data_IF_677631251218
#
_entry.id   IF_677631251218
#
_cell.length_a   1.000
_cell.length_b   1.000
_cell.length_c   1.000
_cell.angle_alpha   90.00
_cell.angle_beta   90.00
_cell.angle_gamma   90.00
#
_symmetry.space_group_name_H-M   'P 1'
#
loop_
_entity.id
_entity.type
_entity.pdbx_description
1 polymer ?
#
# COMPACT_ATOMS: atom_id res chain seq x y z
N UNK A 1 -7.01 -5.05 32.84
CA UNK A 1 -7.13 -5.96 31.67
C UNK A 1 -8.33 -5.84 31.10
N UNK A 2 -8.56 -5.54 29.78
CA UNK A 2 -9.62 -5.67 29.16
C UNK A 2 -9.93 -7.10 29.21
N UNK A 3 -11.62 -7.19 29.20
CA UNK A 3 -12.02 -8.36 29.10
C UNK A 3 -12.26 -8.52 27.61
N UNK A 4 -11.04 -9.76 26.76
CA UNK A 4 -10.89 -9.58 25.28
C UNK A 4 -11.90 -10.38 24.49
N UNK A 5 -13.30 -10.65 25.70
CA UNK A 5 -14.67 -12.10 25.48
C UNK A 5 -15.15 -11.07 24.15
N UNK A 6 -14.93 -9.70 23.68
CA UNK A 6 -16.05 -9.00 22.99
C UNK A 6 -15.31 -9.08 21.54
N UNK A 7 -14.32 -9.72 21.44
CA UNK A 7 -13.11 -9.56 19.73
C UNK A 7 -12.82 -10.71 19.25
N UNK A 8 -13.58 -10.78 18.59
CA UNK A 8 -13.90 -11.90 17.29
C UNK A 8 -12.55 -12.02 16.80
N UNK A 9 -11.53 -12.58 17.00
CA UNK A 9 -10.47 -12.68 16.20
C UNK A 9 -10.87 -14.06 14.89
N UNK A 10 -10.32 -13.35 13.24
CA UNK A 10 -11.05 -14.10 12.49
C UNK A 10 -9.81 -15.24 12.30
N UNK A 11 -10.24 -16.65 11.52
CA UNK A 11 -9.51 -17.41 11.16
C UNK A 11 -9.07 -17.05 9.57
N UNK A 12 -9.13 -16.19 9.24
CA UNK A 12 -8.54 -15.72 7.52
C UNK A 12 -7.09 -15.27 7.67
N UNK A 13 -6.13 -15.95 7.05
CA UNK A 13 -4.77 -15.54 7.23
C UNK A 13 -4.24 -15.24 5.38
N UNK A 14 -3.74 -13.73 5.68
CA UNK A 14 -3.36 -13.52 3.94
C UNK A 14 -1.91 -13.50 4.38
N UNK A 15 -1.29 -14.92 3.68
CA UNK A 15 -0.10 -15.31 3.82
C UNK A 15 0.70 -14.44 3.04
N UNK A 16 2.21 -14.57 2.66
CA UNK A 16 3.45 -14.28 1.04
C UNK A 16 3.29 -15.31 0.36
N UNK A 17 2.63 -14.80 -0.89
CA UNK A 17 2.69 -15.98 -1.86
C UNK A 17 3.72 -15.59 -2.79
N UNK A 18 4.33 -16.85 -3.19
CA UNK A 18 5.79 -16.42 -3.97
C UNK A 18 5.45 -16.92 -5.49
N UNK A 19 4.05 -17.53 -5.79
CA UNK A 19 3.50 -17.73 -7.20
C UNK A 19 2.82 -16.60 -7.28
N UNK A 20 2.87 -15.53 -6.93
CA UNK A 20 2.22 -14.24 -7.51
C UNK A 20 3.45 -13.32 -8.12
N UNK A 21 3.45 -13.61 -9.41
CA UNK A 21 4.72 -12.71 -9.69
C UNK A 21 4.30 -11.59 -11.20
N UNK A 22 5.01 -10.48 -11.41
CA UNK A 22 4.52 -9.86 -12.18
C UNK A 22 6.22 -9.51 -13.38
N UNK A 23 5.92 -9.17 -14.15
CA UNK A 23 6.81 -9.26 -15.24
C UNK A 23 7.72 -7.57 -15.02
N UNK A 24 8.95 -7.39 -14.50
CA UNK A 24 9.38 -5.96 -14.54
C UNK A 24 10.49 -5.89 -15.48
N UNK A 25 11.15 -4.19 -15.34
CA UNK A 25 12.35 -4.55 -16.31
C UNK A 25 13.02 -4.58 -15.36
N UNK A 26 14.09 -5.29 -16.65
CA UNK A 26 15.27 -6.07 -15.64
C UNK A 26 16.75 -5.60 -16.50
N UNK A 27 17.66 -4.59 -15.80
CA UNK A 27 18.88 -4.45 -16.90
C UNK A 27 19.85 -5.21 -15.87
N UNK A 28 20.72 -6.17 -17.06
CA UNK A 28 21.87 -6.50 -16.43
C UNK A 28 23.01 -5.93 -15.89
N UNK A 29 23.25 -6.30 -15.00
CA UNK A 29 24.48 -5.39 -14.18
C UNK A 29 25.84 -4.69 -15.09
N UNK A 30 26.15 -3.78 -15.18
CA UNK A 30 27.27 -3.47 -16.05
C UNK A 30 28.43 -4.09 -15.89
N UNK A 31 29.83 -4.20 -16.42
CA UNK A 31 31.21 -4.65 -16.31
C UNK A 31 31.39 -4.56 -15.18
N UNK A 32 32.20 -5.47 -14.36
CA UNK A 32 32.65 -4.58 -12.96
C UNK A 32 34.47 -4.29 -13.72
N UNK A 33 34.68 -3.48 -12.35
CA UNK A 33 35.85 -2.94 -12.90
C UNK A 33 36.99 -3.44 -13.50
N UNK A 34 37.55 -3.16 -14.81
CA UNK A 34 38.61 -3.71 -15.05
C UNK A 34 38.33 -4.32 -16.48
N UNK A 35 36.90 -4.55 -16.61
CA UNK A 35 36.25 -5.29 -17.89
C UNK A 35 34.91 -4.60 -18.73
N UNK A 36 35.08 -2.88 -18.13
CA UNK A 36 34.32 -1.85 -18.28
C UNK A 36 34.40 -2.03 -20.45
N UNK A 37 33.88 -1.77 -20.98
CA UNK A 37 33.53 -1.52 -22.43
C UNK A 37 33.38 -0.38 -22.92
N UNK A 38 32.91 0.53 -22.71
CA UNK A 38 32.53 2.12 -22.99
C UNK A 38 31.57 2.26 -24.31
N UNK A 39 32.25 1.30 -24.78
CA UNK A 39 31.99 1.57 -26.27
C UNK A 39 30.81 0.73 -26.66
N UNK A 40 30.69 -0.51 -26.27
CA UNK A 40 29.23 -1.75 -25.98
C UNK A 40 29.39 -1.93 -24.75
N UNK A 41 28.05 -1.44 -23.87
CA UNK A 41 27.95 -1.67 -22.46
C UNK A 41 27.07 -3.67 -22.68
N UNK A 42 27.69 -4.07 -21.44
CA UNK A 42 26.44 -5.13 -21.69
C UNK A 42 25.22 -5.31 -22.12
N UNK A 43 24.58 -4.75 -21.67
CA UNK A 43 23.08 -4.60 -22.45
C UNK A 43 23.16 -4.13 -23.89
N UNK A 44 23.89 -3.44 -24.80
CA UNK A 44 24.34 -3.76 -26.00
C UNK A 44 24.50 -4.69 -26.66
N UNK A 45 25.46 -4.72 -26.03
CA UNK A 45 25.97 -6.78 -26.57
C UNK A 45 25.13 -7.73 -26.41
N UNK A 46 24.19 -7.76 -25.68
CA UNK A 46 23.11 -8.66 -24.87
C UNK A 46 21.62 -8.34 -26.71
N UNK A 47 21.52 -6.96 -26.76
CA UNK A 47 20.51 -6.69 -27.95
C UNK A 47 21.37 -7.42 -29.43
N UNK A 48 22.76 -6.80 -29.40
CA UNK A 48 23.78 -7.14 -30.47
C UNK A 48 23.08 -8.94 -30.86
N UNK A 49 23.36 -9.83 -29.76
CA UNK A 49 23.52 -11.10 -29.88
C UNK A 49 22.17 -11.67 -30.61
N UNK A 50 21.05 -10.88 -29.94
CA UNK A 50 19.64 -11.26 -30.63
C UNK A 50 19.61 -10.54 -32.03
N UNK A 51 20.18 -9.75 -32.69
CA UNK A 51 20.19 -9.35 -34.02
C UNK A 51 20.90 -10.03 -34.89
N UNK A 52 21.99 -10.62 -34.01
CA UNK A 52 22.63 -12.14 -34.97
C UNK A 52 22.44 -13.48 -34.80
N UNK A 53 21.32 -13.65 -34.37
CA UNK A 53 19.64 -14.39 -34.44
C UNK A 53 19.42 -15.08 -36.26
N UNK A 54 20.14 -16.38 -36.54
CA UNK A 54 19.15 -16.23 -37.46
C UNK A 54 17.21 -16.70 -37.67
N UNK A 55 16.37 -16.04 -38.60
CA UNK A 55 15.00 -15.94 -38.63
C UNK A 55 14.65 -17.41 -38.13
N UNK A 56 15.09 -18.73 -38.05
CA UNK A 56 14.62 -20.02 -37.15
C UNK A 56 15.07 -19.73 -35.87
N UNK A 57 16.37 -19.17 -35.57
CA UNK A 57 16.92 -19.20 -33.75
C UNK A 57 15.82 -18.09 -33.17
N UNK A 58 15.77 -17.41 -33.86
CA UNK A 58 14.76 -16.29 -33.15
C UNK A 58 13.52 -16.38 -32.78
N UNK A 59 12.60 -17.40 -33.95
CA UNK A 59 11.45 -17.81 -33.53
C UNK A 59 11.61 -19.20 -32.70
N UNK A 60 12.54 -19.99 -32.84
CA UNK A 60 12.34 -20.84 -31.58
C UNK A 60 12.81 -20.67 -30.17
N UNK A 61 13.51 -19.44 -30.02
CA UNK A 61 13.48 -18.78 -28.62
C UNK A 61 12.76 -18.14 -28.12
N UNK A 62 11.65 -17.16 -29.05
CA UNK A 62 10.85 -16.20 -28.89
C UNK A 62 10.00 -17.42 -28.14
N UNK A 63 9.40 -19.04 -29.19
CA UNK A 63 8.22 -19.77 -28.80
C UNK A 63 8.33 -19.94 -28.09
N UNK A 64 10.03 -20.69 -26.88
CA UNK A 64 10.24 -21.06 -25.72
C UNK A 64 10.20 -20.09 -24.67
N UNK A 65 10.41 -18.76 -24.63
CA UNK A 65 9.88 -17.73 -23.81
C UNK A 65 8.38 -17.50 -23.42
N UNK A 66 7.60 -17.50 -24.93
CA UNK A 66 6.37 -17.40 -24.46
C UNK A 66 5.46 -17.83 -24.00
N UNK A 67 6.01 -19.46 -24.49
CA UNK A 67 5.24 -20.70 -24.06
C UNK A 67 5.59 -20.94 -22.08
N UNK A 68 7.08 -20.62 -21.73
CA UNK A 68 7.41 -20.11 -20.03
C UNK A 68 5.94 -19.40 -19.76
N UNK A 69 5.61 -18.29 -20.25
CA UNK A 69 4.93 -17.12 -19.65
C UNK A 69 3.33 -16.99 -19.91
N UNK A 70 2.88 -18.09 -21.35
CA UNK A 70 1.50 -18.06 -21.71
C UNK A 70 0.49 -18.66 -20.17
N UNK A 71 1.26 -19.29 -19.16
CA UNK A 71 0.23 -19.70 -18.73
C UNK A 71 -0.11 -18.85 -17.29
N UNK A 72 1.34 -17.76 -17.00
CA UNK A 72 0.95 -17.17 -15.97
C UNK A 72 0.54 -15.46 -16.29
N UNK A 73 0.59 -14.85 -17.65
CA UNK A 73 0.32 -14.24 -18.23
C UNK A 73 -0.79 -13.60 -19.46
N UNK A 74 -1.59 -12.95 -19.44
CA UNK A 74 -2.48 -12.64 -20.69
C UNK A 74 -2.13 -12.25 -21.89
N UNK A 75 -1.17 -11.32 -21.63
CA UNK A 75 -0.78 -10.38 -22.80
C UNK A 75 0.32 -10.54 -22.56
N UNK A 76 1.53 -11.47 -22.89
CA UNK A 76 3.39 -11.38 -22.97
C UNK A 76 3.33 -10.93 -24.22
N UNK A 77 2.98 -11.12 -25.31
CA UNK A 77 3.68 -10.37 -26.48
C UNK A 77 3.96 -8.64 -26.08
N UNK A 78 2.45 -8.10 -25.95
CA UNK A 78 2.48 -6.40 -25.89
C UNK A 78 3.04 -5.91 -24.22
N UNK A 79 3.31 -7.02 -23.48
CA UNK A 79 4.16 -6.43 -22.28
C UNK A 79 5.68 -6.47 -22.81
N UNK A 80 6.15 -7.40 -23.60
CA UNK A 80 7.37 -7.44 -24.54
C UNK A 80 8.02 -6.56 -25.57
N UNK A 81 6.96 -6.68 -25.49
CA UNK A 81 7.11 -4.99 -26.81
C UNK A 81 7.18 -3.94 -26.49
N UNK A 82 6.31 -3.03 -25.24
CA UNK A 82 6.22 -2.54 -24.63
C UNK A 82 7.92 -2.27 -23.83
N UNK A 83 8.23 -3.08 -23.40
CA UNK A 83 9.60 -3.65 -22.48
C UNK A 83 10.86 -3.12 -23.24
N UNK A 84 10.56 -3.62 -25.01
CA UNK A 84 11.41 -2.93 -25.91
C UNK A 84 11.71 -1.57 -26.01
N UNK A 85 10.73 -0.77 -26.40
CA UNK A 85 10.38 0.55 -27.22
C UNK A 85 11.37 0.97 -25.35
N UNK A 86 10.89 0.75 -24.59
CA UNK A 86 11.22 1.36 -22.82
C UNK A 86 12.98 1.26 -22.59
N UNK A 87 13.55 0.40 -23.38
CA UNK A 87 15.02 0.92 -23.52
C UNK A 87 15.66 1.01 -24.65
N UNK A 88 15.18 0.77 -25.76
CA UNK A 88 14.99 1.20 -27.27
C UNK A 88 15.99 3.13 -26.54
N UNK A 89 17.06 2.89 -27.29
CA UNK A 89 17.71 4.30 -27.29
C UNK A 89 17.66 5.01 -26.49
N UNK A 90 17.40 4.17 -25.31
CA UNK A 90 17.76 4.79 -23.80
C UNK A 90 18.92 3.45 -22.52
N UNK A 91 18.93 2.16 -22.98
CA UNK A 91 19.69 0.96 -22.49
C UNK A 91 20.55 0.47 -23.65
N UNK A 92 20.27 0.53 -24.74
CA UNK A 92 20.38 0.59 -26.03
C UNK A 92 20.74 1.39 -27.49
N UNK A 93 21.23 0.94 -28.02
CA UNK A 93 21.30 2.29 -29.30
C UNK A 93 20.11 1.62 -30.27
N UNK A 94 19.95 2.65 -30.71
CA UNK A 94 18.56 3.25 -31.45
C UNK A 94 18.51 2.29 -32.59
N UNK A 95 17.74 0.97 -32.38
CA UNK A 95 17.25 0.15 -33.36
C UNK A 95 16.04 -0.42 -33.85
N UNK A 96 16.11 -0.53 -35.31
CA UNK A 96 14.36 -0.85 -36.11
C UNK A 96 14.76 -2.51 -35.98
N UNK A 97 13.76 -3.51 -36.10
CA UNK A 97 13.76 -4.55 -35.95
C UNK A 97 12.58 -5.20 -36.51
N UNK A 98 12.86 -6.54 -36.27
CA UNK A 98 11.24 -7.25 -37.20
C UNK A 98 10.62 -7.55 -35.56
N UNK A 99 9.23 -7.72 -35.56
CA UNK A 99 8.40 -8.05 -34.37
C UNK A 99 8.66 -9.36 -33.40
N UNK A 100 9.46 -10.13 -33.74
CA UNK A 100 10.10 -11.69 -33.30
C UNK A 100 11.26 -10.82 -32.32
N UNK A 101 12.17 -10.37 -32.77
CA UNK A 101 13.61 -9.85 -32.47
C UNK A 101 13.25 -8.38 -31.54
N UNK A 102 12.17 -7.40 -31.84
CA UNK A 102 11.45 -6.73 -30.45
C UNK A 102 10.94 -7.54 -28.90
N UNK A 103 10.45 -8.46 -29.68
CA UNK A 103 9.73 -8.75 -28.58
C UNK A 103 11.02 -10.08 -27.93
N UNK A 104 11.48 -10.95 -28.19
CA UNK A 104 12.96 -11.69 -27.50
C UNK A 104 13.62 -10.65 -27.05
N UNK A 105 14.11 -9.45 -27.68
CA UNK A 105 15.09 -8.16 -27.25
C UNK A 105 14.15 -8.12 -25.61
N UNK A 106 12.79 -7.98 -25.51
CA UNK A 106 11.73 -7.37 -24.42
C UNK A 106 12.21 -8.38 -23.32
N UNK A 107 11.65 -9.51 -23.88
CA UNK A 107 12.27 -10.39 -22.83
C UNK A 107 13.53 -11.38 -22.15
N UNK A 108 14.87 -10.26 -22.76
CA UNK A 108 16.19 -10.50 -22.17
C UNK A 108 16.04 -9.42 -21.09
N UNK A 109 15.64 -8.36 -21.35
CA UNK A 109 15.33 -7.43 -20.54
C UNK A 109 14.16 -6.91 -19.40
N UNK A 110 13.32 -8.31 -19.43
CA UNK A 110 12.42 -8.57 -18.29
C UNK A 110 12.97 -9.48 -17.39
N UNK A 111 12.09 -9.21 -16.32
CA UNK A 111 12.01 -10.10 -14.39
C UNK A 111 11.40 -10.95 -14.71
N UNK A 112 10.52 -11.88 -14.07
CA UNK A 112 9.26 -12.47 -13.09
C UNK A 112 10.37 -11.83 -11.35
N UNK A 113 8.96 -10.80 -11.17
CA UNK A 113 9.31 -10.78 -9.77
C UNK A 113 8.15 -11.11 -8.93
N UNK A 114 8.28 -11.75 -8.11
CA UNK A 114 7.56 -12.33 -6.65
C UNK A 114 7.43 -11.20 -6.16
N UNK A 115 6.34 -10.65 -6.08
CA UNK A 115 5.81 -9.46 -5.49
C UNK A 115 5.61 -8.94 -3.79
N UNK A 116 5.50 -10.55 -3.76
CA UNK A 116 4.58 -10.63 -2.62
C UNK A 116 5.26 -11.90 -1.70
N UNK A 117 6.45 -12.36 -2.17
CA UNK A 117 7.10 -13.50 -1.34
C UNK A 117 7.40 -13.27 -0.12
N UNK A 118 7.89 -12.79 0.63
CA UNK A 118 8.61 -12.13 2.18
C UNK A 118 7.23 -12.19 2.67
N UNK A 119 6.42 -10.42 2.41
CA UNK A 119 5.67 -10.30 4.06
C UNK A 119 4.66 -9.76 3.10
N UNK A 120 3.40 -9.61 3.79
CA UNK A 120 2.06 -9.25 3.09
C UNK A 120 1.60 -8.55 4.41
N UNK A 121 1.39 -7.62 4.73
CA UNK A 121 1.10 -7.06 5.71
C UNK A 121 0.56 -5.81 5.72
N UNK A 122 0.95 -4.66 6.61
CA UNK A 122 0.10 -3.24 7.06
C UNK A 122 -1.21 -3.06 6.33
N UNK A 123 -2.63 -3.95 7.01
CA UNK A 123 -3.22 -3.48 6.26
C UNK A 123 -4.22 -2.04 5.97
N UNK A 124 -4.27 -1.78 5.29
CA UNK A 124 -5.92 -0.47 5.13
C UNK A 124 -6.62 -0.82 4.87
N UNK A 125 -8.30 -0.75 4.91
CA UNK A 125 -9.44 -0.85 4.65
C UNK A 125 -10.14 0.05 4.50
N UNK A 126 -11.45 0.24 3.04
CA UNK A 126 -12.13 1.01 2.94
C UNK A 126 -13.48 0.54 1.90
N UNK A 127 -14.61 1.07 2.12
CA UNK A 127 -16.24 0.24 1.71
C UNK A 127 -15.48 0.47 0.17
N UNK A 128 -15.81 -0.63 -0.70
CA UNK A 128 -15.00 -1.02 -2.05
C UNK A 128 -16.65 0.37 -3.15
N UNK A 129 -16.07 1.28 -3.81
CA UNK A 129 -16.82 1.74 -4.64
C UNK A 129 -18.00 1.20 -5.88
N UNK A 130 -18.09 0.31 -6.18
CA UNK A 130 -18.81 -0.69 -6.22
C UNK A 130 -19.56 -1.56 -5.38
N UNK A 131 -21.02 -1.79 -5.14
CA UNK A 131 -21.45 -2.63 -4.26
C UNK A 131 -22.94 -3.29 -4.79
N UNK A 132 -22.12 -3.36 -6.09
CA UNK A 132 -23.39 -4.32 -7.41
C UNK A 132 -23.51 -5.49 -6.83
N UNK A 133 -24.46 -6.07 -6.49
CA UNK A 133 -24.01 -7.94 -6.30
C UNK A 133 -23.94 -7.96 -4.34
N UNK A 134 -23.82 -6.99 -3.52
CA UNK A 134 -23.67 -7.50 -2.40
C UNK A 134 -24.99 -7.91 -1.74
N UNK A 135 -24.96 -8.95 -0.59
CA UNK A 135 -25.86 -9.70 -0.32
C UNK A 135 -26.65 -8.44 0.89
N UNK A 136 -27.98 -8.12 0.75
CA UNK A 136 -28.38 -6.90 1.66
C UNK A 136 -27.76 -7.20 3.26
N UNK A 137 -27.47 -6.21 4.00
CA UNK A 137 -26.51 -5.94 4.89
C UNK A 137 -25.53 -5.89 5.00
N UNK A 138 -25.19 -6.52 3.78
CA UNK A 138 -23.32 -6.90 3.36
C UNK A 138 -22.69 -5.79 3.00
N UNK A 139 -21.34 -5.51 3.32
CA UNK A 139 -20.47 -4.00 2.71
C UNK A 139 -19.20 -4.98 2.01
N UNK A 140 -18.93 -4.61 0.37
CA UNK A 140 -17.75 -5.18 0.02
C UNK A 140 -16.90 -4.15 0.25
N UNK A 141 -15.66 -4.41 0.28
CA UNK A 141 -14.40 -3.77 0.69
C UNK A 141 -13.56 -4.03 -0.20
N UNK A 142 -12.56 -2.87 -0.30
CA UNK A 142 -10.75 -2.73 -0.59
C UNK A 142 -9.93 -2.89 0.18
N UNK A 143 -9.38 -3.51 0.65
CA UNK A 143 -8.09 -3.84 1.27
C UNK A 143 -6.55 -3.77 0.83
N UNK A 144 -5.94 -2.45 0.87
CA UNK A 144 -4.55 -2.45 0.86
C UNK A 144 -3.70 -2.88 1.45
N UNK A 145 -2.51 -3.83 1.36
CA UNK A 145 -1.65 -4.62 2.00
C UNK A 145 -0.15 -3.75 1.14
N UNK A 146 0.75 -3.93 2.36
CA UNK A 146 1.97 -3.77 1.88
C UNK A 146 2.73 -5.19 1.34
N UNK A 147 3.01 -5.28 0.49
CA UNK A 147 4.08 -6.47 0.01
C UNK A 147 5.25 -6.27 -0.43
N UNK A 148 5.98 -7.31 0.70
CA UNK A 148 7.54 -6.71 0.26
C UNK A 148 7.81 -8.02 -0.59
N UNK A 149 8.67 -8.03 -1.78
CA UNK A 149 9.23 -8.80 -2.95
C UNK A 149 10.74 -9.53 -2.25
N UNK A 150 11.44 -10.14 -3.58
CA UNK A 150 12.42 -10.58 -3.62
C UNK A 150 13.32 -8.89 -3.65
N UNK A 151 14.27 -9.08 -3.14
CA UNK A 151 15.29 -7.98 -2.52
C UNK A 151 14.67 -6.63 -1.93
N UNK A 152 13.57 -7.07 -1.08
CA UNK A 152 12.98 -6.38 0.23
C UNK A 152 12.23 -5.07 -0.68
N UNK A 153 12.10 -5.18 -1.51
CA UNK A 153 11.43 -3.49 -2.12
C UNK A 153 9.73 -3.78 -1.60
N UNK A 154 9.25 -3.08 -0.94
CA UNK A 154 8.03 -2.48 -0.24
C UNK A 154 7.07 -2.31 -1.54
N UNK A 155 6.00 -2.80 -2.38
CA UNK A 155 4.73 -1.97 -3.14
C UNK A 155 3.83 -2.25 -2.06
N UNK A 156 2.65 -1.81 -3.02
CA UNK A 156 1.65 -1.83 -2.60
C UNK A 156 0.44 -2.48 -3.65
N UNK A 157 -0.55 -3.67 -2.90
CA UNK A 157 -1.25 -4.88 -3.72
C UNK A 157 -2.57 -4.57 -2.86
N UNK A 158 -3.20 -5.29 -3.84
CA UNK A 158 -5.02 -4.76 -3.24
C UNK A 158 -5.55 -6.32 -2.78
N UNK A 159 -6.70 -6.72 -2.08
CA UNK A 159 -7.81 -7.65 -1.83
C UNK A 159 -9.20 -7.07 -1.73
N UNK A 160 -10.10 -8.01 -2.17
CA UNK A 160 -11.41 -7.59 -2.04
C UNK A 160 -11.77 -8.60 -1.47
N UNK A 161 -12.78 -8.05 -0.91
CA UNK A 161 -14.31 -9.62 0.15
C UNK A 161 -15.50 -8.31 0.36
N UNK A 162 -16.26 -9.16 1.45
CA UNK A 162 -17.38 -8.98 1.49
C UNK A 162 -16.78 -9.32 3.12
N UNK A 163 -17.74 -8.01 3.92
CA UNK A 163 -18.13 -7.67 5.67
C UNK A 163 -19.43 -8.59 5.64
N UNK A 164 -20.08 -9.38 6.55
CA UNK A 164 -21.35 -9.56 6.69
C UNK A 164 -22.51 -8.39 7.68
N UNK A 165 -23.31 -8.35 7.82
CA UNK A 165 -24.37 -7.61 8.75
C UNK A 165 -24.00 -8.27 10.08
N UNK A 166 -23.11 -9.96 10.26
CA UNK A 166 -23.10 -10.06 11.67
C UNK A 166 -21.67 -10.25 12.25
N UNK A 167 -20.35 -9.63 11.22
CA UNK A 167 -19.48 -9.15 11.28
C UNK A 167 -18.30 -10.15 10.82
N UNK A 168 -19.27 -10.98 10.09
CA UNK A 168 -18.50 -11.96 9.73
C UNK A 168 -17.38 -11.32 8.61
N UNK A 169 -16.28 -12.20 7.83
CA UNK A 169 -15.65 -11.39 6.78
C UNK A 169 -14.89 -12.94 6.40
N UNK A 170 -15.10 -12.22 4.74
CA UNK A 170 -14.63 -12.73 3.99
C UNK A 170 -13.65 -12.11 2.85
N UNK A 171 -12.59 -12.80 2.25
CA UNK A 171 -11.51 -11.83 1.27
C UNK A 171 -11.58 -13.08 -0.09
N UNK A 172 -11.91 -12.07 -1.29
CA UNK A 172 -11.67 -13.03 -2.49
C UNK A 172 -10.45 -13.70 -2.54
N UNK A 173 -10.40 -15.11 -3.17
CA UNK A 173 -9.05 -15.53 -3.80
C UNK A 173 -8.50 -14.12 -4.65
N UNK A 174 -7.45 -14.06 -4.72
CA UNK A 174 -6.70 -13.18 -5.49
C UNK A 174 -6.31 -13.64 -6.81
N UNK A 175 -6.12 -13.49 -7.59
CA UNK A 175 -5.82 -13.65 -9.05
C UNK A 175 -4.15 -13.51 -9.22
N UNK A 176 -3.63 -15.16 -9.47
CA UNK A 176 -2.16 -15.16 -9.67
C UNK A 176 -1.26 -14.29 -10.15
N UNK A 177 -2.19 -13.98 -11.64
CA UNK A 177 -1.53 -12.99 -12.76
C UNK A 177 -1.47 -11.67 -11.90
N UNK A 178 -0.31 -10.36 -11.89
CA UNK A 178 -0.40 -9.32 -11.44
C UNK A 178 0.14 -8.28 -12.85
N UNK A 179 -0.39 -7.39 -12.89
CA UNK A 179 -0.12 -6.43 -13.94
C UNK A 179 0.79 -5.18 -13.60
N UNK A 180 1.63 -4.90 -14.24
CA UNK A 180 2.45 -3.14 -13.98
C UNK A 180 1.78 -2.17 -15.00
N UNK A 181 1.44 -1.25 -13.65
CA UNK A 181 0.60 -0.16 -14.19
C UNK A 181 1.15 0.74 -15.11
N UNK A 182 0.70 1.53 -16.45
CA UNK A 182 1.25 2.28 -17.45
C UNK A 182 1.09 3.24 -16.52
N UNK A 183 2.32 4.03 -16.67
CA UNK A 183 3.06 5.27 -15.77
C UNK A 183 3.08 6.48 -16.83
N UNK A 184 2.61 7.66 -15.90
CA UNK A 184 2.93 9.05 -16.93
C UNK A 184 3.15 9.97 -15.38
N UNK A 185 3.80 10.77 -16.41
CA UNK A 185 4.27 12.15 -15.45
C UNK A 185 2.87 13.00 -14.90
N UNK A 186 2.50 13.69 -14.40
CA UNK A 186 1.76 14.33 -13.95
C UNK A 186 2.19 16.11 -14.62
N UNK A 187 1.13 16.34 -15.90
CA UNK A 187 1.68 17.78 -16.14
C UNK A 187 1.97 19.10 -15.63
N UNK A 188 2.82 19.76 -15.49
CA UNK A 188 3.05 20.94 -14.50
C UNK A 188 3.60 20.96 -13.14
N UNK A 189 4.02 19.31 -13.10
CA UNK A 189 4.69 19.18 -11.80
C UNK A 189 5.63 19.90 -11.74
N UNK A 190 6.76 19.83 -10.48
CA UNK A 190 8.10 20.00 -9.90
C UNK A 190 8.85 18.86 -10.97
N UNK A 191 10.14 19.83 -11.78
CA UNK A 191 10.84 18.87 -12.48
C UNK A 191 11.43 16.95 -11.85
N UNK A 192 11.43 17.57 -10.09
CA UNK A 192 12.10 16.64 -9.21
C UNK A 192 11.18 15.84 -8.85
N UNK A 193 10.24 16.20 -8.65
CA UNK A 193 9.18 15.80 -7.78
C UNK A 193 7.39 15.75 -8.99
N UNK A 194 7.21 15.48 -10.45
CA UNK A 194 6.62 15.84 -11.29
C UNK A 194 4.86 14.93 -10.57
N UNK A 195 4.68 14.48 -9.39
CA UNK A 195 3.95 13.24 -9.47
C UNK A 195 3.72 12.22 -10.31
N UNK A 196 2.91 11.13 -10.33
CA UNK A 196 2.88 9.98 -11.12
C UNK A 196 1.56 9.26 -11.38
N UNK A 197 1.13 9.28 -12.55
CA UNK A 197 -0.66 8.91 -12.82
C UNK A 197 -0.06 7.44 -13.32
N UNK A 198 -0.60 6.42 -12.73
CA UNK A 198 -0.85 4.97 -12.75
C UNK A 198 -1.91 4.15 -13.57
N UNK A 199 -2.26 4.05 -14.69
CA UNK A 199 -3.26 3.54 -15.44
C UNK A 199 -3.34 1.90 -15.24
N UNK A 200 -4.24 1.53 -14.59
CA UNK A 200 -4.15 0.02 -14.59
C UNK A 200 -5.83 -0.45 -15.50
N UNK A 201 -6.05 -0.13 -16.77
CA UNK A 201 -6.97 0.20 -16.74
C UNK A 201 -7.34 -1.35 -17.70
N UNK A 202 -6.03 -1.70 -17.82
CA UNK A 202 -5.99 -3.67 -18.14
C UNK A 202 -6.54 -4.46 -16.90
N UNK A 203 -6.52 -4.19 -15.83
CA UNK A 203 -6.58 -5.17 -14.93
C UNK A 203 -8.38 -5.47 -14.69
N UNK A 204 -8.43 -6.74 -14.71
CA UNK A 204 -9.84 -7.43 -14.44
C UNK A 204 -10.35 -7.80 -13.09
N UNK A 205 -9.40 -7.81 -12.29
CA UNK A 205 -9.11 -7.55 -10.39
C UNK A 205 -8.56 -6.83 -10.13
N UNK A 206 -8.89 -6.59 -8.69
CA UNK A 206 -7.87 -5.19 -8.13
C UNK A 206 -6.88 -6.27 -7.24
N UNK A 207 -6.71 -7.13 -7.02
CA UNK A 207 -5.80 -7.80 -6.76
C UNK A 207 -4.67 -8.04 -7.89
N UNK A 208 -5.04 -8.24 -9.00
CA UNK A 208 -3.51 -7.76 -10.21
C UNK A 208 -2.86 -6.57 -10.23
N UNK A 209 -3.95 -5.75 -9.44
CA UNK A 209 -2.92 -4.41 -9.29
C UNK A 209 -2.04 -4.39 -8.20
N UNK A 210 0.08 -3.93 -8.42
CA UNK A 210 0.54 -3.75 -7.95
C UNK A 210 1.76 -2.34 -8.03
N UNK A 211 1.22 -1.98 -7.11
CA UNK A 211 1.73 -0.14 -7.12
C UNK A 211 3.43 -0.30 -6.73
N UNK A 212 4.37 -0.44 -7.35
CA UNK A 212 5.77 -0.02 -7.06
C UNK A 212 6.17 1.25 -7.04
N UNK A 213 7.40 1.53 -6.30
CA UNK A 213 8.54 2.42 -6.36
C UNK A 213 8.50 3.76 -7.39
N UNK A 214 8.11 4.38 -8.39
CA UNK A 214 8.59 4.72 -9.46
C UNK A 214 9.22 6.21 -9.01
N UNK A 215 9.04 6.96 -7.66
CA UNK A 215 9.92 7.99 -8.60
C UNK A 215 10.99 8.02 -6.98
N UNK A 216 12.71 8.28 -7.41
CA UNK A 216 13.75 8.41 -6.33
C UNK A 216 13.50 8.51 -5.18
N UNK A 217 12.26 9.11 -4.73
CA UNK A 217 11.48 9.29 -3.24
C UNK A 217 11.30 8.45 -2.76
N UNK A 218 10.72 7.19 -3.23
CA UNK A 218 10.05 6.16 -3.22
C UNK A 218 10.95 4.43 -3.01
N UNK A 219 12.09 4.95 -3.94
CA UNK A 219 13.02 3.96 -4.54
C UNK A 219 13.21 2.95 -3.42
N UNK A 220 12.86 2.82 -2.40
CA UNK A 220 13.25 2.06 -1.35
C UNK A 220 11.81 1.41 -0.93
N UNK A 221 11.10 2.05 -0.79
CA UNK A 221 9.90 1.17 -0.81
C UNK A 221 8.67 2.40 -0.92
N UNK A 222 7.28 1.91 -1.18
CA UNK A 222 5.97 2.64 -0.66
C UNK A 222 5.44 1.72 0.67
N UNK A 223 5.47 2.45 1.58
CA UNK A 223 5.05 2.02 3.05
C UNK A 223 3.80 2.19 3.61
N UNK A 224 3.03 1.42 4.26
CA UNK A 224 1.88 1.68 5.21
C UNK A 224 0.78 2.40 4.83
N UNK A 225 0.13 2.67 3.68
CA UNK A 225 -0.70 3.20 2.99
C UNK A 225 -2.40 3.38 3.91
N UNK A 226 -2.55 4.54 3.96
CA UNK A 226 -3.77 4.75 4.74
C UNK A 226 -5.05 5.16 4.18
N UNK A 227 -5.92 3.96 3.83
CA UNK A 227 -6.85 4.66 2.94
C UNK A 227 -8.06 5.12 3.62
N UNK A 228 -8.49 6.17 2.47
CA UNK A 228 -9.98 6.76 3.55
C UNK A 228 -10.69 7.11 2.06
N UNK A 229 -12.18 6.57 2.26
CA UNK A 229 -13.43 7.43 1.28
C UNK A 229 -13.22 8.77 2.18
N UNK A 230 -12.82 9.76 1.13
CA UNK A 230 -13.33 11.21 1.61
C UNK A 230 -14.88 11.87 1.12
N UNK A 231 -15.40 11.98 1.41
CA UNK A 231 -16.66 12.90 0.90
C UNK A 231 -16.52 14.31 0.93
N UNK A 232 -16.72 14.95 0.24
CA UNK A 232 -16.77 16.25 -0.07
C UNK A 232 -17.82 16.59 0.23
N UNK A 233 -18.26 18.35 0.24
CA UNK A 233 -19.54 18.47 0.76
C UNK A 233 -20.51 18.73 -0.69
N UNK A 234 -20.57 18.75 -2.02
CA UNK A 234 -20.58 18.21 -2.91
C UNK A 234 -21.28 16.99 -3.11
N UNK A 235 -20.72 15.94 -2.04
CA UNK A 235 -20.92 14.51 -1.84
C UNK A 235 -20.66 13.34 -2.59
N UNK A 236 -19.45 13.93 -3.63
CA UNK A 236 -18.85 13.36 -4.46
C UNK A 236 -17.34 12.65 -3.37
N UNK A 237 -17.31 11.86 -4.20
CA UNK A 237 -16.35 10.57 -3.38
C UNK A 237 -15.18 10.44 -4.08
N UNK A 238 -13.83 10.57 -3.04
CA UNK A 238 -12.51 10.19 -3.50
C UNK A 238 -12.12 9.44 -2.72
N UNK A 239 -11.07 8.48 -3.29
CA UNK A 239 -10.49 7.62 -2.17
C UNK A 239 -9.30 8.05 -2.19
N UNK A 240 -8.36 8.59 -0.86
CA UNK A 240 -7.17 9.11 -0.68
C UNK A 240 -6.87 7.76 -0.17
N UNK A 241 -5.10 7.63 -0.15
CA UNK A 241 -4.36 6.79 0.64
C UNK A 241 -3.02 7.29 0.84
N UNK A 242 -2.37 7.89 2.47
CA UNK A 242 -1.33 8.30 3.05
C UNK A 242 -1.08 7.42 3.26
N UNK A 243 1.07 7.91 2.50
CA UNK A 243 1.90 6.01 2.97
C UNK A 243 3.02 6.95 2.70
N UNK A 244 4.16 6.75 3.62
CA UNK A 244 5.47 6.58 3.37
C UNK A 244 6.15 6.74 2.30
N UNK A 245 7.01 7.35 1.58
CA UNK A 245 7.90 7.03 0.66
C UNK A 245 9.12 7.14 1.07
N UNK A 246 10.10 6.15 0.82
CA UNK A 246 11.01 5.67 1.42
C UNK A 246 12.32 5.51 0.66
N UNK A 247 13.49 6.73 0.81
CA UNK A 247 14.09 6.99 -0.09
C UNK A 247 15.55 6.20 0.47
N UNK A 248 15.68 5.25 1.15
CA UNK A 248 16.43 4.63 1.81
C UNK A 248 17.08 5.71 2.93
N UNK A 249 17.36 6.79 2.73
CA UNK A 249 18.04 8.18 4.12
C UNK A 249 17.04 8.98 4.42
N UNK A 250 16.17 9.13 3.52
CA UNK A 250 15.19 10.23 4.02
C UNK A 250 13.81 9.85 3.40
N UNK A 251 13.04 9.89 4.46
CA UNK A 251 11.02 9.76 3.99
C UNK A 251 10.94 11.05 3.64
N UNK A 252 9.58 10.86 2.85
CA UNK A 252 8.48 11.73 3.26
C UNK A 252 7.17 10.95 3.30
N UNK A 253 6.24 11.56 3.53
CA UNK A 253 4.53 11.80 3.07
C UNK A 253 4.07 11.94 1.65
N UNK A 254 3.54 11.10 1.02
CA UNK A 254 2.63 11.07 -0.11
C UNK A 254 1.68 10.74 -0.30
N UNK A 255 0.91 11.41 -1.42
CA UNK A 255 -0.87 10.97 -1.34
C UNK A 255 -1.13 9.95 -2.84
N UNK A 256 -1.84 8.91 -2.48
CA UNK A 256 -2.49 8.37 -3.33
C UNK A 256 -3.71 8.99 -3.51
N UNK A 257 -4.30 8.75 -4.72
CA UNK A 257 -5.54 9.44 -4.94
C UNK A 257 -5.95 8.80 -6.31
N UNK A 258 -7.57 8.12 -6.01
CA UNK A 258 -8.32 7.54 -6.59
C UNK A 258 -9.78 7.29 -6.65
N UNK A 259 -10.58 7.59 -7.81
CA UNK A 259 -11.84 7.07 -7.71
C UNK A 259 -12.58 6.00 -8.16
N UNK A 260 -12.06 5.30 -8.52
CA UNK A 260 -12.09 4.01 -9.12
C UNK A 260 -11.39 2.67 -9.21
N UNK A 261 -10.01 2.97 -8.32
CA UNK A 261 -9.44 1.69 -8.23
C UNK A 261 -8.69 1.07 -9.48
N UNK A 262 -8.52 1.82 -10.28
CA UNK A 262 -8.57 1.60 -12.00
C UNK A 262 -7.05 2.62 -12.42
N UNK A 263 -7.59 3.48 -11.61
CA UNK A 263 -6.26 4.82 -12.09
C UNK A 263 -5.95 5.42 -10.75
N UNK A 264 -4.41 5.47 -10.27
CA UNK A 264 -4.19 5.95 -9.34
C UNK A 264 -2.85 7.46 -9.31
N UNK A 265 -3.33 8.01 -8.85
CA UNK A 265 -2.12 9.79 -8.98
C UNK A 265 -1.19 9.24 -7.63
N UNK A 266 -0.23 9.68 -7.84
CA UNK A 266 0.65 9.60 -6.57
C UNK A 266 1.50 10.92 -6.51
N UNK A 267 1.34 11.40 -5.38
CA UNK A 267 1.56 13.16 -5.25
C UNK A 267 2.27 13.53 -4.81
N UNK A 268 3.64 14.13 -4.24
CA UNK A 268 3.88 14.62 -2.58
C UNK A 268 3.07 15.43 -1.86
N UNK A 269 3.49 15.21 -0.70
CA UNK A 269 2.94 16.33 0.36
C UNK A 269 4.01 17.26 0.77
N UNK A 270 3.73 18.40 0.71
CA UNK A 270 4.65 19.18 1.21
C UNK A 270 4.50 19.98 2.51
N UNK A 271 4.94 20.72 2.83
CA UNK A 271 5.48 21.57 4.50
C UNK A 271 6.08 20.81 5.55
N UNK A 272 6.20 21.15 6.65
CA UNK A 272 7.11 20.75 7.39
C UNK A 272 6.60 19.41 8.32
N UNK A 273 5.32 19.59 8.20
CA UNK A 273 4.44 18.47 8.85
C UNK A 273 4.77 16.86 8.02
N UNK A 274 5.15 16.98 6.80
CA UNK A 274 5.02 15.98 5.88
C UNK A 274 6.46 15.18 5.75
N UNK A 275 7.74 15.66 6.64
CA UNK A 275 8.81 14.81 7.21
C UNK A 275 8.51 13.46 8.31
N UNK A 276 7.84 12.85 8.34
CA UNK A 276 7.33 12.41 9.37
C UNK A 276 6.53 11.10 8.74
N UNK A 277 6.34 10.20 9.64
CA UNK A 277 5.51 8.93 9.20
C UNK A 277 4.03 8.96 10.33
N UNK A 278 3.09 7.94 9.52
CA UNK A 278 1.85 7.81 9.92
C UNK A 278 0.33 9.33 9.63
N UNK A 279 0.82 9.98 8.90
CA UNK A 279 -0.19 10.50 8.63
C UNK A 279 -1.41 10.17 8.18
N UNK A 280 -2.50 10.45 8.31
CA UNK A 280 -3.60 9.92 8.16
C UNK A 280 -4.93 10.83 8.07
N UNK A 281 -6.16 10.85 6.78
CA UNK A 281 -6.63 12.26 6.49
C UNK A 281 -8.04 11.85 6.87
N UNK A 282 -8.58 12.61 7.39
CA UNK A 282 -9.74 12.62 7.79
C UNK A 282 -10.98 12.10 6.77
N UNK A 283 -11.94 11.67 7.07
CA UNK A 283 -13.08 10.88 5.82
C UNK A 283 -14.05 12.47 5.04
N UNK A 284 -13.75 13.39 5.87
CA UNK A 284 -14.35 14.77 5.04
C UNK A 284 -13.79 16.02 5.58
N UNK A 285 -14.07 17.03 5.33
CA UNK A 285 -13.54 18.22 5.90
C UNK A 285 -14.24 18.50 6.98
N UNK A 286 -13.67 19.32 7.96
CA UNK A 286 -13.86 19.89 9.69
C UNK A 286 -13.71 20.99 9.33
N UNK A 287 -14.71 22.01 9.60
CA UNK A 287 -15.21 23.39 9.52
C UNK A 287 -14.58 24.17 8.82
N UNK A 288 -14.61 23.45 7.47
CA UNK A 288 -14.29 23.99 6.02
C UNK A 288 -12.83 23.16 5.41
N UNK A 289 -11.66 23.00 6.71
CA UNK A 289 -10.78 22.33 6.28
C UNK A 289 -10.38 21.33 6.07
N UNK A 290 -9.55 20.74 5.16
CA UNK A 290 -8.92 19.62 5.76
C UNK A 290 -8.00 18.59 6.87
N UNK A 291 -8.36 18.02 7.51
CA UNK A 291 -7.74 17.50 8.67
C UNK A 291 -6.84 16.12 8.28
N UNK A 292 -5.94 15.94 9.60
CA UNK A 292 -4.74 14.88 9.29
C UNK A 292 -5.16 14.41 10.93
N UNK A 293 -4.22 12.98 11.56
CA UNK A 293 -3.73 12.91 12.28
C UNK A 293 -2.18 12.27 11.96
N UNK A 294 -0.90 12.67 12.64
CA UNK A 294 0.20 12.66 12.67
C UNK A 294 0.46 12.43 13.99
N UNK A 295 2.22 12.40 14.00
CA UNK A 295 3.12 12.37 14.72
C UNK A 295 4.13 12.89 14.41
N UNK A 296 3.86 14.22 15.02
CA UNK A 296 5.39 15.27 14.51
C UNK A 296 6.41 15.21 15.64
N UNK A 297 6.55 15.14 16.57
CA UNK A 297 7.27 14.83 17.90
C UNK A 297 7.92 13.15 17.98
N UNK A 298 7.73 12.63 17.10
CA UNK A 298 8.09 10.79 16.89
C UNK A 298 7.16 10.03 18.15
N UNK A 299 6.44 10.56 19.04
CA UNK A 299 6.23 10.15 20.22
C UNK A 299 4.50 10.43 20.34
N UNK A 300 3.84 11.30 20.06
CA UNK A 300 2.81 11.36 20.29
C UNK A 300 1.27 11.64 19.25
N UNK A 301 0.45 11.36 18.99
CA UNK A 301 -0.70 11.70 18.35
C UNK A 301 -1.18 13.48 17.82
N UNK A 302 -0.85 13.93 16.86
CA UNK A 302 -1.23 15.44 16.48
C UNK A 302 -2.18 15.76 15.71
N UNK A 303 -2.63 16.50 16.05
CA UNK A 303 -4.08 17.42 14.94
C UNK A 303 -3.48 17.99 13.96
N UNK A 304 -2.93 18.22 12.14
CA UNK A 304 -3.16 19.08 11.74
C UNK A 304 -4.41 19.48 10.78
N UNK A 305 -4.65 20.32 10.52
CA UNK A 305 -5.15 21.47 9.73
C UNK A 305 -4.87 22.09 8.38
N UNK A 306 -5.38 21.91 7.24
CA UNK A 306 -4.87 22.79 6.12
C UNK A 306 -6.05 23.20 5.41
N UNK A 307 -6.06 24.22 5.15
CA UNK A 307 -6.68 24.67 3.55
C UNK A 307 -6.77 24.32 2.04
N UNK A 308 -5.39 23.56 2.27
CA UNK A 308 -4.97 22.70 0.99
C UNK A 308 -4.12 21.11 1.33
N UNK A 309 -5.26 20.31 0.29
CA UNK A 309 -4.72 18.85 0.71
C UNK A 309 -3.48 18.39 0.56
N UNK A 310 -2.41 19.27 -0.30
CA UNK A 310 -1.30 19.16 -0.62
C UNK A 310 -0.03 19.67 0.15
N UNK A 311 -0.61 20.50 1.01
CA UNK A 311 0.41 21.33 1.94
C UNK A 311 0.02 21.51 3.73
N UNK A 312 0.59 20.68 4.27
CA UNK A 312 0.71 20.79 5.71
C UNK A 312 1.67 21.29 6.61
N UNK A 313 1.98 22.02 7.51
CA UNK A 313 2.46 22.98 8.63
C UNK A 313 2.17 22.51 10.17
N UNK A 314 2.93 22.60 10.77
CA UNK A 314 2.75 22.83 12.39
C UNK A 314 1.43 21.40 13.03
N UNK A 315 0.90 21.72 13.93
CA UNK A 315 -0.09 20.84 14.17
C UNK A 315 -0.19 21.12 16.05
N UNK A 316 -0.94 20.48 16.67
CA UNK A 316 -1.47 20.69 18.02
C UNK A 316 -1.71 19.37 18.58
N UNK A 317 -1.11 18.90 19.62
CA UNK A 317 -0.82 17.30 20.25
C UNK A 317 -1.98 17.72 21.12
N UNK A 318 -2.67 16.08 20.28
CA UNK A 318 -3.97 15.84 21.18
C UNK A 318 -3.71 14.35 22.07
N UNK A 319 -2.71 13.80 21.84
CA UNK A 319 -2.76 12.43 22.45
C UNK A 319 -1.44 12.00 22.63
N UNK A 320 -1.03 12.21 24.10
CA UNK A 320 0.50 11.50 24.62
C UNK A 320 0.11 10.13 25.20
N UNK A 321 1.41 9.76 25.59
CA UNK A 321 1.47 8.32 26.38
C UNK A 321 1.13 8.23 27.58
N UNK A 322 0.39 7.78 27.82
CA UNK A 322 0.05 7.46 29.38
C UNK A 322 0.15 6.24 30.21
N UNK A 323 -0.39 4.85 29.62
CA UNK A 323 0.07 3.65 29.85
C UNK A 323 1.11 2.85 29.65
N UNK A 324 1.82 2.20 30.30
CA UNK A 324 3.33 1.70 30.13
C UNK A 324 3.31 0.94 28.92
N UNK A 325 1.89 0.34 28.00
CA UNK A 325 1.78 -0.22 26.75
C UNK A 325 2.20 0.88 25.03
N UNK A 326 2.93 2.06 25.88
CA UNK A 326 2.70 2.77 24.85
C UNK A 326 3.98 4.01 25.40
N UNK A 327 4.69 3.75 26.18
CA UNK A 327 5.51 4.76 26.55
C UNK A 327 6.70 5.54 25.98
N UNK A 328 6.88 4.42 24.84
CA UNK A 328 7.67 4.50 23.67
C UNK A 328 7.22 5.49 22.89
N UNK A 329 6.03 5.15 22.28
CA UNK A 329 5.17 6.23 21.58
C UNK A 329 3.81 5.50 21.27
N UNK A 330 2.81 6.61 20.72
CA UNK A 330 1.66 6.27 20.30
C UNK A 330 1.33 6.82 19.18
N UNK A 331 0.82 6.18 18.24
CA UNK A 331 0.27 7.01 16.83
C UNK A 331 -1.15 6.17 16.56
N UNK A 332 -1.64 7.09 15.70
CA UNK A 332 -2.79 6.70 14.59
C UNK A 332 -2.53 5.76 14.07
N UNK A 333 -3.23 4.31 14.12
CA UNK A 333 -3.20 2.90 12.98
C UNK A 333 -3.54 3.56 11.32
N UNK A 334 -4.57 4.36 11.53
CA UNK A 334 -5.26 4.86 9.98
C UNK A 334 -5.91 5.71 9.73
N UNK A 335 -6.76 6.11 9.21
CA UNK A 335 -7.69 7.47 9.42
C UNK A 335 -9.17 7.58 10.09
N UNK A 336 -9.13 8.32 10.91
CA UNK A 336 -9.91 8.23 12.11
C UNK A 336 -11.85 7.89 11.01
N UNK A 337 -12.69 7.39 11.89
CA UNK A 337 -13.30 6.78 10.97
C UNK A 337 -14.59 7.31 12.03
N UNK A 338 -15.43 8.14 11.13
CA UNK A 338 -17.20 8.88 11.99
C UNK A 338 -17.69 7.94 12.47
N UNK A 339 -18.23 7.93 13.26
CA UNK A 339 -19.46 7.34 14.34
C UNK A 339 -20.45 8.22 14.51
N UNK A 340 -21.50 7.90 15.31
CA UNK A 340 -22.36 8.96 15.84
C UNK A 340 -21.64 9.74 16.55
N UNK A 341 -20.87 8.69 18.12
CA UNK A 341 -20.32 9.20 19.60
C UNK A 341 -18.99 10.30 18.82
N UNK A 342 -18.71 10.56 17.66
CA UNK A 342 -17.21 11.15 17.51
C UNK A 342 -16.40 10.35 16.50
N UNK A 343 -15.11 10.71 16.53
CA UNK A 343 -14.30 10.41 15.92
C UNK A 343 -13.63 8.83 16.29
N UNK A 344 -14.12 7.91 15.84
CA UNK A 344 -13.27 6.78 16.53
C UNK A 344 -11.76 6.80 15.58
N UNK A 345 -11.03 6.57 16.55
CA UNK A 345 -9.38 6.35 16.17
C UNK A 345 -8.51 5.18 16.57
N UNK A 346 -8.52 4.33 15.70
CA UNK A 346 -7.74 3.00 15.86
C UNK A 346 -6.33 3.66 16.23
N UNK A 347 -5.62 3.49 17.55
CA UNK A 347 -4.31 3.65 17.44
C UNK A 347 -3.14 1.93 17.97
N UNK A 348 -1.91 2.83 17.74
CA UNK A 348 -0.96 1.12 18.20
C UNK A 348 0.11 2.45 19.03
N UNK A 349 0.15 1.10 19.98
CA UNK A 349 1.07 1.76 21.02
C UNK A 349 2.48 0.83 20.93
N UNK A 350 3.53 1.48 21.40
CA UNK A 350 5.02 1.06 21.58
C UNK A 350 5.43 1.00 22.73
N UNK A 351 5.16 -0.19 23.63
CA UNK A 351 5.74 -0.96 25.01
C UNK A 351 7.09 -1.05 25.52
N UNK A 352 7.49 -1.81 26.42
CA UNK A 352 9.00 -2.16 26.44
C UNK A 352 9.22 -3.16 25.66
N UNK A 353 10.73 -3.48 25.20
CA UNK A 353 11.31 -4.40 24.38
C UNK A 353 10.72 -4.00 22.97
N UNK A 354 9.77 -2.79 23.12
CA UNK A 354 9.68 -2.87 21.46
C UNK A 354 8.14 -3.33 20.62
N UNK A 355 7.38 -3.79 22.05
CA UNK A 355 6.07 -4.47 21.65
C UNK A 355 5.05 -3.62 21.26
N UNK A 356 4.69 -3.88 19.88
CA UNK A 356 3.86 -2.94 19.46
C UNK A 356 1.96 -3.89 19.75
N UNK A 357 0.89 -3.16 19.97
CA UNK A 357 -0.63 -3.46 20.80
C UNK A 357 -1.36 -2.19 19.61
N UNK A 358 -2.07 -2.82 19.56
CA UNK A 358 -3.42 -1.52 19.19
C UNK A 358 -4.33 -1.21 20.18
N UNK A 359 -5.00 -0.18 20.31
CA UNK A 359 -6.07 0.20 21.34
C UNK A 359 -7.03 1.04 20.28
N UNK A 360 -7.42 2.43 21.04
CA UNK A 360 -8.02 3.15 19.98
C UNK A 360 -8.86 4.32 21.66
N UNK A 361 -8.93 5.55 19.97
CA UNK A 361 -9.79 6.26 21.74
C UNK A 361 -10.81 7.08 20.59
N UNK A 362 -11.95 7.95 21.32
CA UNK A 362 -12.38 8.85 20.61
C UNK A 362 -12.38 10.59 20.94
N UNK A 363 -12.19 10.92 19.18
CA UNK A 363 -12.12 12.45 19.63
C UNK A 363 -13.56 12.67 19.52
N UNK A 364 -14.36 14.35 19.94
CA UNK A 364 -15.25 15.13 19.57
C UNK A 364 -15.14 15.35 18.26
N UNK A 365 -16.65 15.17 17.54
CA UNK A 365 -17.02 14.99 16.43
C UNK A 365 -16.76 16.66 15.41
N UNK A 366 -16.88 17.67 16.16
CA UNK A 366 -17.28 18.75 15.67
C UNK A 366 -15.86 19.64 16.53
N UNK A 367 -15.18 19.17 17.39
CA UNK A 367 -13.64 19.51 17.58
C UNK A 367 -12.95 18.34 18.31
N UNK A 368 -11.91 17.53 17.02
CA UNK A 368 -11.07 16.64 17.28
C UNK A 368 -10.19 16.99 18.16
N UNK A 369 -9.80 18.23 18.57
CA UNK A 369 -8.99 18.72 19.72
C UNK A 369 -9.03 17.73 21.08
N UNK A 370 -10.29 17.66 21.24
CA UNK A 370 -10.94 17.18 22.26
C UNK A 370 -10.77 15.45 22.00
N UNK A 371 -9.88 14.79 23.42
CA UNK A 371 -10.24 13.21 23.52
C UNK A 371 -11.62 13.24 24.60
N UNK A 372 -12.35 12.87 23.82
CA UNK A 372 -13.66 12.22 24.92
C UNK A 372 -13.54 10.65 25.45
N UNK A 373 -12.56 9.65 25.31
CA UNK A 373 -12.55 8.59 25.52
C UNK A 373 -11.45 7.64 24.85
N UNK A 374 -10.75 7.12 26.09
CA UNK A 374 -9.39 5.89 25.33
C UNK A 374 -9.48 4.71 26.22
N UNK A 375 -9.15 3.87 25.29
CA UNK A 375 -9.19 2.23 26.05
C UNK A 375 -7.51 2.29 27.02
N UNK A 376 -7.79 2.22 27.88
CA UNK A 376 -6.49 2.19 29.13
C UNK A 376 -5.37 0.87 28.85
N UNK A 377 -6.48 -0.04 28.70
CA UNK A 377 -4.89 -1.45 28.37
C UNK A 377 -5.39 -1.52 26.36
N UNK A 378 -4.07 -2.29 25.89
CA UNK A 378 -4.29 -2.74 24.45
C UNK A 378 -5.74 -3.74 24.38
N UNK A 379 -6.29 -3.38 23.09
CA UNK A 379 -7.41 -4.43 22.16
C UNK A 379 -6.30 -5.16 21.97
N UNK A 380 -5.57 -5.40 21.02
CA UNK A 380 -5.19 -6.46 20.56
C UNK A 380 -3.06 -6.28 20.82
N UNK A 381 -3.16 -7.98 21.15
CA UNK A 381 -1.53 -7.48 21.44
C UNK A 381 -1.19 -9.41 20.85
N UNK A 382 0.31 -9.39 19.84
CA UNK A 382 0.64 -10.76 19.79
C UNK A 382 0.45 -11.60 20.49
N UNK A 383 -0.61 -12.76 20.26
CA UNK A 383 -0.46 -13.85 20.69
C UNK A 383 0.76 -14.64 21.08
N UNK A 384 1.07 -15.31 21.64
CA UNK A 384 2.75 -16.49 21.57
C UNK A 384 2.80 -17.14 20.40
N UNK A 385 1.94 -17.51 19.79
CA UNK A 385 1.81 -17.64 17.93
C UNK A 385 2.25 -16.64 17.38
N UNK A 386 1.70 -15.62 17.62
CA UNK A 386 1.72 -14.45 16.59
C UNK A 386 2.90 -13.94 16.57
N UNK A 387 3.37 -14.07 17.82
CA UNK A 387 5.00 -13.25 18.05
C UNK A 387 6.65 -13.39 16.84
N UNK A 388 6.35 -14.04 16.34
CA UNK A 388 7.24 -14.76 15.41
C UNK A 388 7.37 -14.24 13.71
N UNK A 389 8.45 -13.58 13.50
CA UNK A 389 7.75 -12.82 12.02
C UNK A 389 9.29 -12.53 11.97
N UNK A 390 9.09 -11.35 10.59
CA UNK A 390 10.04 -10.71 10.13
C UNK A 390 10.18 -8.91 11.94
N UNK A 391 9.37 -8.75 12.27
CA UNK A 391 9.47 -8.15 13.47
C UNK A 391 8.92 -8.64 14.44
N UNK A 392 9.55 -9.13 15.56
CA UNK A 392 8.88 -9.78 16.65
C UNK A 392 8.11 -9.23 17.58
N UNK A 393 7.02 -9.62 17.91
CA UNK A 393 6.30 -9.34 19.19
C UNK A 393 5.37 -7.72 18.54
N UNK A 394 5.36 -7.76 17.40
CA UNK A 394 4.15 -6.63 16.34
C UNK A 394 2.98 -7.13 15.92
N UNK A 395 2.07 -6.23 16.46
CA UNK A 395 0.29 -6.14 15.81
C UNK A 395 0.31 -4.24 15.56
N UNK A 396 0.23 -4.84 14.07
CA UNK A 396 0.10 -3.23 13.82
C UNK A 396 -1.46 -3.06 12.74
N UNK A 397 -2.26 -2.05 12.34
CA UNK A 397 -2.53 -1.70 11.05
C UNK A 397 -2.85 -0.34 10.75
N UNK A 398 -2.89 -0.38 9.29
CA UNK A 398 -3.00 1.17 8.77
C UNK A 398 -4.40 1.65 8.29
N UNK A 399 -5.55 0.94 8.94
CA UNK A 399 -6.94 0.95 8.69
C UNK A 399 -7.70 0.34 8.87
N UNK A 400 -9.08 0.78 9.53
CA UNK A 400 -10.39 -0.13 10.05
C UNK A 400 -11.17 0.29 9.12
N UNK A 401 -12.37 -0.28 9.36
CA UNK A 401 -14.12 0.25 8.90
C UNK A 401 -14.83 -0.07 10.28
N UNK A 402 -16.05 0.66 10.22
CA UNK A 402 -17.36 0.22 10.85
C UNK A 402 -18.24 0.11 9.59
N UNK A 403 -18.65 -1.38 10.00
CA UNK A 403 -20.25 -1.56 8.96
C UNK A 403 -21.30 -1.98 10.20
N UNK A 404 -22.19 -1.33 10.24
CA UNK A 404 -23.40 -1.04 11.26
C UNK A 404 -23.16 -0.92 12.42
N UNK A 405 -23.02 -1.60 13.32
CA UNK A 405 -22.25 -1.29 14.74
C UNK A 405 -21.06 -2.46 14.98
N UNK A 406 -20.73 -3.10 14.10
CA UNK A 406 -19.54 -3.38 14.21
C UNK A 406 -18.12 -3.16 13.46
N UNK A 407 -16.96 -2.91 14.46
CA UNK A 407 -15.78 -2.51 13.84
C UNK A 407 -14.52 -3.61 13.10
N UNK A 408 -14.49 -3.59 12.13
CA UNK A 408 -14.19 -4.54 11.20
C UNK A 408 -12.26 -4.00 10.95
N UNK A 409 -11.69 -5.01 11.77
CA UNK A 409 -9.79 -4.40 12.17
C UNK A 409 -9.07 -5.55 11.21
N UNK A 410 -8.69 -5.24 10.36
CA UNK A 410 -7.58 -5.69 9.31
C UNK A 410 -6.40 -5.50 10.19
N UNK A 411 -5.31 -6.41 10.42
CA UNK A 411 -4.64 -5.97 11.04
C UNK A 411 -2.78 -6.97 10.95
N UNK A 412 -1.58 -6.48 10.54
CA UNK A 412 -0.62 -7.10 10.78
C UNK A 412 -0.31 -8.06 11.92
N UNK A 413 0.52 -9.04 11.72
CA UNK A 413 1.38 -9.56 12.37
C UNK A 413 2.73 -10.37 12.46
N UNK A 414 3.77 -9.64 13.00
CA UNK A 414 5.13 -9.52 13.28
C UNK A 414 5.62 -8.92 11.90
N UNK A 415 4.96 -7.67 11.25
CA UNK A 415 5.65 -7.31 9.68
C UNK A 415 5.52 -8.58 8.48
N UNK A 416 4.94 -10.06 8.92
CA UNK A 416 5.32 -10.88 7.36
C UNK A 416 3.63 -11.24 6.93
N UNK A 417 2.45 -11.43 8.19
CA UNK A 417 1.05 -11.81 7.44
C UNK A 417 0.08 -10.98 8.10
N UNK A 418 -1.01 -10.66 7.27
CA UNK A 418 -2.21 -10.01 7.93
C UNK A 418 -3.41 -11.22 8.30
N UNK A 419 -4.50 -10.33 9.27
CA UNK A 419 -5.75 -11.20 9.46
C UNK A 419 -6.73 -10.24 9.92
N UNK A 420 -7.94 -10.56 10.33
CA UNK A 420 -8.61 -9.37 10.71
C UNK A 420 -9.32 -10.26 12.18
N UNK A 421 -9.72 -9.32 12.67
CA UNK A 421 -10.81 -8.96 14.44
C UNK A 421 -12.30 -8.17 14.10
N UNK A 422 -12.99 -8.68 14.61
CA UNK A 422 -14.24 -7.98 14.42
C UNK A 422 -14.63 -7.77 16.44
N UNK A 423 -15.06 -6.52 16.19
CA UNK A 423 -15.91 -6.04 17.87
C UNK A 423 -17.11 -5.45 17.62
N UNK A 424 -18.34 -5.55 18.64
CA UNK A 424 -18.86 -4.72 18.87
C UNK A 424 -18.65 -3.33 19.13
N UNK A 425 -19.31 -2.88 18.33
CA UNK A 425 -18.68 -1.17 18.60
C UNK A 425 -19.29 -0.37 20.24
N UNK A 426 -20.71 -0.78 20.59
CA UNK A 426 -20.89 -0.13 21.96
C UNK A 426 -20.38 -1.56 22.70
N UNK A 427 -19.64 -2.19 23.04
CA UNK A 427 -18.90 -2.79 23.88
C UNK A 427 -17.45 -1.99 24.08
N UNK A 428 -16.87 -2.17 22.61
CA UNK A 428 -15.42 -1.27 22.36
C UNK A 428 -15.84 0.27 23.20
N UNK A 429 -16.76 1.04 22.44
CA UNK A 429 -17.05 2.47 23.41
C UNK A 429 -17.32 2.80 25.24
N UNK A 430 -17.75 1.22 25.58
CA UNK A 430 -18.14 0.59 27.31
C UNK A 430 -16.71 0.38 27.58
N UNK A 431 -15.71 0.10 27.07
CA UNK A 431 -14.25 -0.71 27.95
C UNK A 431 -12.95 1.06 27.23
N UNK A 432 -13.69 2.07 26.88
CA UNK A 432 -12.88 3.12 26.65
C UNK A 432 -13.20 3.79 28.24
N UNK A 433 -12.45 4.89 29.35
CA UNK A 433 -12.08 5.53 30.43
C UNK A 433 -12.34 7.15 29.70
#
# INVERSE_FOLDING_TARGET
MINDDFISRSPILLRPDSTRVVIRTFVPAEDPPGYLSTDRPRAQRIADRVLTLSDTDCRDELTNVTNNLADRYRDVERTLIRRFHNINGVFIDHCSVSNEQALLIGAYFSEEYAFEAAALFNPSIVPHPDQAGVPVGSLRFVLSLRAVGEGHVSSVTFRTGICGPDGAVAVDVPRTQAITPRIEYIPGGEPNDPGVRLFCDESLDLSEIVIFPVTSSQRHGIEDVRLVRFVDEDGSTTYFGTYTAFGGQNIRQELLRTTDFATFELIALRGEATANKGMALFPRRINGKYAMLGRQDHESIWLLTSDDLYHWQGGTKIVSPRWPWEFIQIGNGGSPIEISEGWLVITHGVGALRNYAIGACLLDKEDPTKVLARVPYPLLRPRPEERFGYVPNVTYTCGAMVHGRTLVLPYALADSFSTFATMPLDQLLSAME
#
